data_IF_285840158312
#
_entry.id   IF_285840158312
#
_cell.length_a   1.000
_cell.length_b   1.000
_cell.length_c   1.000
_cell.angle_alpha   90.00
_cell.angle_beta   90.00
_cell.angle_gamma   90.00
#
_symmetry.space_group_name_H-M   'P 1'
#
loop_
_entity.id
_entity.type
_entity.pdbx_description
1 polymer ?
#
# COMPACT_ATOMS: atom_id res chain seq x y z
N UNK A 1 12.05 47.53 -3.58
CA UNK A 1 11.78 47.15 -2.53
C UNK A 1 12.51 45.77 -1.61
N UNK A 2 13.49 46.00 -1.12
CA UNK A 2 13.95 44.70 -0.54
C UNK A 2 13.15 44.35 0.08
N UNK A 3 13.28 42.83 0.17
CA UNK A 3 12.01 41.75 1.12
C UNK A 3 13.45 41.58 2.57
N UNK A 4 13.11 42.34 3.84
CA UNK A 4 13.64 42.13 4.89
C UNK A 4 13.26 40.73 5.83
N UNK A 5 13.59 39.85 5.82
CA UNK A 5 13.52 38.52 6.78
C UNK A 5 13.45 39.10 8.34
N UNK A 6 12.21 39.36 9.16
CA UNK A 6 12.14 39.59 10.55
C UNK A 6 12.56 38.41 11.27
N UNK A 7 13.37 38.23 12.53
CA UNK A 7 13.09 37.14 13.26
C UNK A 7 12.02 37.06 13.78
N UNK A 8 11.58 35.65 13.73
CA UNK A 8 10.55 34.29 13.99
C UNK A 8 9.80 34.98 15.46
N UNK A 9 10.14 35.41 16.72
CA UNK A 9 9.26 36.34 17.41
C UNK A 9 8.36 37.23 16.67
N UNK A 10 8.46 38.04 15.67
CA UNK A 10 6.96 38.68 15.35
C UNK A 10 6.69 38.04 13.88
N UNK A 11 7.11 36.87 13.67
CA UNK A 11 6.76 36.42 12.12
C UNK A 11 5.78 35.06 12.84
N UNK A 12 5.45 35.01 13.87
CA UNK A 12 4.62 33.37 14.52
C UNK A 12 3.61 33.03 13.45
N UNK A 13 3.01 33.80 13.25
CA UNK A 13 1.93 33.63 11.75
C UNK A 13 2.28 32.70 10.36
N UNK A 14 2.93 33.44 10.22
CA UNK A 14 4.32 32.69 8.56
C UNK A 14 4.51 31.37 8.83
N UNK A 15 4.96 31.79 10.22
CA UNK A 15 5.78 30.49 10.66
C UNK A 15 4.98 28.76 10.88
N UNK A 16 3.68 29.36 11.61
CA UNK A 16 2.78 28.50 11.90
C UNK A 16 1.85 28.00 10.68
N UNK A 17 1.78 29.08 9.33
CA UNK A 17 1.27 28.46 8.08
C UNK A 17 2.48 27.89 7.24
N UNK A 18 3.64 28.30 7.38
CA UNK A 18 4.75 26.89 6.79
C UNK A 18 4.51 26.08 7.35
N UNK A 19 4.59 25.71 8.65
CA UNK A 19 4.56 24.13 9.10
C UNK A 19 3.52 23.34 8.77
N UNK A 20 2.25 24.16 8.97
CA UNK A 20 1.02 23.62 8.39
C UNK A 20 1.33 23.12 7.04
N UNK A 21 1.48 23.82 5.99
CA UNK A 21 2.08 23.54 4.74
C UNK A 21 3.23 22.38 4.49
N UNK A 22 3.97 22.21 5.39
CA UNK A 22 4.60 21.21 5.56
C UNK A 22 4.03 19.52 5.79
N UNK A 23 3.49 20.00 6.97
CA UNK A 23 2.62 18.46 7.56
C UNK A 23 1.58 18.26 6.23
N UNK A 24 0.65 19.35 5.48
CA UNK A 24 0.13 19.22 4.45
C UNK A 24 0.48 18.49 3.45
N UNK A 25 1.70 18.77 3.14
CA UNK A 25 2.57 17.99 1.68
C UNK A 25 3.28 16.72 2.40
N UNK A 26 3.34 16.40 3.50
CA UNK A 26 3.97 15.00 3.84
C UNK A 26 2.42 14.06 4.10
N UNK A 27 1.55 14.93 4.15
CA UNK A 27 0.58 13.96 4.74
C UNK A 27 -0.19 13.11 3.42
N UNK A 28 0.10 14.07 2.31
CA UNK A 28 -0.42 13.75 0.82
C UNK A 28 0.21 12.97 0.02
N UNK A 29 2.04 13.07 0.07
CA UNK A 29 3.21 11.85 0.09
C UNK A 29 2.74 10.80 0.83
N UNK A 30 2.24 10.73 2.34
CA UNK A 30 2.20 9.57 2.71
C UNK A 30 0.78 8.87 2.57
N UNK A 31 -0.38 9.34 1.89
CA UNK A 31 -1.71 9.00 1.56
C UNK A 31 -1.29 8.51 0.03
N UNK A 32 -0.48 9.08 -0.98
CA UNK A 32 0.03 8.66 -2.50
C UNK A 32 1.02 7.44 -2.17
N UNK A 33 1.94 7.03 -1.31
CA UNK A 33 2.71 6.05 -0.78
C UNK A 33 1.66 4.97 -0.65
N UNK A 34 0.47 5.02 0.33
CA UNK A 34 -0.40 3.79 1.00
C UNK A 34 -1.22 3.25 -0.01
N UNK A 35 -1.42 4.62 -1.27
CA UNK A 35 -2.29 3.98 -2.36
C UNK A 35 -1.38 3.51 -3.75
N UNK A 36 -0.51 3.57 -3.42
CA UNK A 36 1.04 2.89 -4.62
C UNK A 36 0.98 1.17 -4.21
N UNK A 37 1.35 1.24 -2.57
CA UNK A 37 1.07 0.00 -1.95
C UNK A 37 -0.10 -0.69 -2.33
N UNK A 38 -1.09 0.36 -1.84
CA UNK A 38 -2.26 -1.29 -2.07
C UNK A 38 -2.54 -1.30 -3.20
N UNK A 39 -2.20 -0.39 -4.97
CA UNK A 39 -2.41 -0.56 -6.05
C UNK A 39 -1.51 -2.04 -6.55
N UNK A 40 -0.04 -1.69 -5.80
CA UNK A 40 0.89 -2.77 -6.36
C UNK A 40 0.90 -4.12 -5.56
N UNK A 41 0.65 -3.92 -4.19
CA UNK A 41 0.59 -4.78 -3.57
C UNK A 41 0.15 -6.50 -4.05
N UNK A 42 -1.51 -6.16 -4.75
CA UNK A 42 -2.18 -7.61 -4.80
C UNK A 42 -1.12 -8.27 -6.37
N UNK A 43 -0.84 -7.10 -7.06
CA UNK A 43 -0.02 -7.67 -8.61
C UNK A 43 1.23 -8.57 -8.37
N UNK A 44 2.42 -7.89 -7.23
CA UNK A 44 3.22 -8.59 -6.62
C UNK A 44 2.94 -10.22 -6.11
N UNK A 45 1.92 -9.98 -4.77
CA UNK A 45 1.21 -11.19 -4.71
C UNK A 45 0.88 -12.13 -5.38
N UNK A 46 0.26 -11.56 -6.88
CA UNK A 46 0.33 -12.84 -7.93
C UNK A 46 0.98 -13.14 -8.74
N UNK A 47 2.49 -12.05 -8.44
CA UNK A 47 3.45 -12.67 -9.15
C UNK A 47 4.45 -14.01 -8.37
N UNK A 48 4.16 -13.79 -6.94
CA UNK A 48 5.39 -14.25 -6.10
C UNK A 48 4.08 -15.67 -6.27
N UNK A 49 3.02 -16.12 -6.38
CA UNK A 49 1.75 -16.93 -6.43
C UNK A 49 2.64 -18.23 -7.85
N UNK A 50 2.24 -17.10 -8.90
CA UNK A 50 2.86 -17.89 -10.49
C UNK A 50 4.87 -18.07 -10.46
N UNK A 51 5.44 -17.69 -9.74
CA UNK A 51 6.11 -17.94 -9.54
C UNK A 51 7.17 -19.56 -8.56
N UNK A 52 5.93 -19.53 -7.74
CA UNK A 52 6.08 -20.58 -7.07
C UNK A 52 5.49 -22.17 -7.48
N UNK A 53 6.25 -22.78 -7.55
CA UNK A 53 5.58 -24.51 -8.04
C UNK A 53 4.63 -25.37 -7.27
N UNK A 54 4.91 -25.35 -5.80
CA UNK A 54 3.86 -25.37 -4.90
C UNK A 54 2.75 -24.84 -4.89
N UNK A 55 2.39 -23.76 -5.12
CA UNK A 55 1.63 -22.52 -5.18
C UNK A 55 0.71 -22.59 -6.15
N UNK A 56 1.42 -23.17 -7.70
CA UNK A 56 1.17 -23.34 -9.23
C UNK A 56 -0.06 -24.88 -8.55
N UNK A 57 0.54 -26.04 -8.05
CA UNK A 57 -0.21 -26.70 -8.22
C UNK A 57 -1.27 -27.01 -7.03
N UNK A 58 -0.93 -25.82 -6.07
CA UNK A 58 -2.16 -26.00 -5.20
C UNK A 58 -3.57 -25.01 -5.95
N UNK A 59 -2.87 -24.19 -6.31
CA UNK A 59 -4.04 -23.61 -7.66
C UNK A 59 -4.72 -24.24 -8.25
N UNK A 60 -4.25 -25.32 -9.21
CA UNK A 60 -4.70 -26.25 -10.42
C UNK A 60 -5.84 -27.50 -9.28
N UNK A 61 -5.08 -27.46 -8.16
CA UNK A 61 -5.88 -28.64 -7.56
C UNK A 61 -7.23 -27.94 -6.71
N UNK A 62 -7.31 -26.61 -6.33
CA UNK A 62 -8.45 -26.09 -6.55
C UNK A 62 -9.19 -25.26 -7.28
N UNK A 63 -9.10 -25.20 -8.55
CA UNK A 63 -9.30 -25.18 -9.84
C UNK A 63 -10.35 -26.31 -9.92
N UNK A 64 -9.83 -27.95 -9.68
CA UNK A 64 -10.39 -28.58 -10.11
C UNK A 64 -11.41 -29.08 -8.84
N UNK A 65 -11.62 -28.50 -7.68
CA UNK A 65 -12.18 -28.91 -6.87
C UNK A 65 -11.71 -29.92 -5.77
N UNK A 66 -10.50 -30.29 -5.70
CA UNK A 66 -9.87 -31.73 -5.63
C UNK A 66 -9.66 -31.21 -3.79
N UNK A 67 -9.21 -29.89 -3.76
CA UNK A 67 -9.28 -29.58 -2.33
C UNK A 67 -10.35 -28.63 -1.76
N UNK A 68 -10.57 -29.26 -0.51
CA UNK A 68 -11.80 -28.37 0.24
C UNK A 68 -10.92 -27.07 1.10
N UNK A 69 -9.71 -27.62 1.26
CA UNK A 69 -8.94 -26.46 2.29
C UNK A 69 -8.33 -25.53 1.23
N UNK A 70 -8.39 -25.14 0.28
CA UNK A 70 -7.78 -24.30 -0.60
C UNK A 70 -8.85 -23.81 -1.52
N UNK A 71 -8.95 -22.55 -1.76
CA UNK A 71 -10.04 -22.13 -2.54
C UNK A 71 -9.33 -20.78 -3.57
N UNK A 72 -9.80 -20.17 -4.99
CA UNK A 72 -9.49 -19.48 -5.14
C UNK A 72 -10.69 -18.17 -5.11
N UNK A 73 -10.24 -17.24 -5.02
CA UNK A 73 -10.83 -15.73 -4.89
C UNK A 73 -10.24 -14.70 -5.16
N UNK A 74 -11.21 -13.82 -6.73
CA UNK A 74 -10.14 -12.65 -7.04
C UNK A 74 -8.69 -13.20 -7.23
N UNK A 75 -8.54 -14.18 -7.95
CA UNK A 75 -7.21 -14.69 -8.34
C UNK A 75 -5.81 -15.24 -7.67
N UNK A 76 -6.89 -14.78 -5.67
CA UNK A 76 -5.46 -15.09 -4.67
C UNK A 76 -6.04 -16.59 -4.71
N UNK A 77 -4.97 -17.42 -3.67
CA UNK A 77 -5.25 -18.68 -3.10
C UNK A 77 -5.48 -18.74 -1.37
N UNK A 78 -6.73 -18.78 -1.19
CA UNK A 78 -7.39 -18.63 0.23
C UNK A 78 -7.41 -19.88 0.88
N UNK A 79 -6.72 -19.93 2.21
CA UNK A 79 -7.32 -20.89 2.98
C UNK A 79 -8.43 -21.10 4.12
N UNK A 80 -8.38 -22.17 4.74
CA UNK A 80 -9.64 -22.08 5.90
C UNK A 80 -8.80 -21.19 6.97
N UNK A 81 -9.26 -19.79 7.22
CA UNK A 81 -8.53 -19.21 7.97
C UNK A 81 -8.32 -17.76 7.47
N UNK A 82 -8.95 -17.38 6.39
CA UNK A 82 -8.11 -16.41 5.38
C UNK A 82 -7.00 -15.76 5.36
N UNK A 83 -6.33 -16.66 5.16
CA UNK A 83 -4.37 -16.60 4.88
C UNK A 83 -4.99 -16.72 3.73
N UNK A 84 -3.78 -15.34 2.79
CA UNK A 84 -3.94 -15.37 1.51
C UNK A 84 -2.31 -15.88 1.58
N UNK A 85 -2.31 -16.81 0.19
CA UNK A 85 -0.94 -17.44 -0.05
C UNK A 85 -0.71 -16.34 -1.72
#
# INVERSE_FOLDING_TARGET
MVLEYKPEKTNQVTDSLSRKAELAAMKIEAVATIERIQSTLPDRIMEGLENDALAKTLMEQAREGTTQRFRIKEGFLITKGHRIF
#
